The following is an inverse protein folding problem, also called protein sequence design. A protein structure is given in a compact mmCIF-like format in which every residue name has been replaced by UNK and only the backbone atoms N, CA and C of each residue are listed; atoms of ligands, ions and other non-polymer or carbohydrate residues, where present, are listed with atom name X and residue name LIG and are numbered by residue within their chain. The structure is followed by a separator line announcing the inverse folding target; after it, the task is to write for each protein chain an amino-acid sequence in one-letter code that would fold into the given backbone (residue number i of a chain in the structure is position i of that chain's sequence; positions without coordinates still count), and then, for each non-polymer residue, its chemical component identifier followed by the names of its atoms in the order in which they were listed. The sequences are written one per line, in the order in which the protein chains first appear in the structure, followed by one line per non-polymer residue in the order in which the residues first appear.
data_IF_745432201892
#
_entry.id   IF_745432201892
#
_cell.length_a   1.000
_cell.length_b   1.000
_cell.length_c   1.000
_cell.angle_alpha   90.00
_cell.angle_beta   90.00
_cell.angle_gamma   90.00
#
_symmetry.space_group_name_H-M   'P 1'
#
loop_
_entity.id
_entity.type
_entity.pdbx_description
1 polymer ?
#
# COMPACT_ATOMS: atom_id res chain seq x y z
N UNK A 1 -29.90 -50.85 -18.64
CA UNK A 1 -29.48 -50.72 -17.45
C UNK A 1 -28.15 -50.05 -17.66
N UNK A 2 -27.30 -50.33 -17.64
CA UNK A 2 -25.83 -49.84 -17.71
C UNK A 2 -26.13 -47.97 -18.13
N UNK A 3 -26.21 -47.95 -19.32
CA UNK A 3 -26.75 -46.77 -19.71
C UNK A 3 -26.92 -45.71 -18.96
N UNK A 4 -28.17 -45.92 -18.10
CA UNK A 4 -28.52 -45.23 -17.35
C UNK A 4 -27.90 -44.97 -15.68
N UNK A 5 -27.28 -45.98 -15.60
CA UNK A 5 -26.16 -46.27 -14.55
C UNK A 5 -25.34 -44.95 -14.75
N UNK A 6 -23.86 -45.26 -15.83
CA UNK A 6 -23.66 -44.08 -16.49
C UNK A 6 -24.02 -42.81 -16.23
N UNK A 7 -25.06 -42.52 -17.10
CA UNK A 7 -25.41 -41.02 -16.74
C UNK A 7 -26.17 -40.67 -15.39
N UNK A 8 -26.13 -41.09 -14.35
CA UNK A 8 -26.30 -40.80 -12.93
C UNK A 8 -24.93 -40.85 -12.48
N UNK A 9 -23.93 -41.69 -13.16
CA UNK A 9 -22.59 -41.22 -12.45
C UNK A 9 -22.16 -40.12 -12.96
N UNK A 10 -22.18 -39.55 -14.37
CA UNK A 10 -21.66 -38.57 -15.20
C UNK A 10 -22.41 -37.40 -14.50
N UNK A 11 -23.29 -37.51 -13.93
CA UNK A 11 -24.34 -36.50 -13.30
C UNK A 11 -23.60 -35.95 -12.24
N UNK A 12 -23.73 -37.17 -11.43
CA UNK A 12 -22.78 -36.77 -9.79
C UNK A 12 -21.16 -36.43 -9.88
N UNK A 13 -20.48 -36.95 -10.89
CA UNK A 13 -19.53 -35.81 -11.26
C UNK A 13 -19.44 -35.02 -11.45
N UNK A 14 -20.29 -34.53 -12.33
CA UNK A 14 -20.73 -32.68 -12.41
C UNK A 14 -20.96 -31.75 -11.91
N UNK A 15 -22.24 -32.51 -10.89
CA UNK A 15 -21.78 -32.04 -9.51
C UNK A 15 -21.31 -31.58 -8.93
N UNK A 16 -20.47 -32.24 -8.18
CA UNK A 16 -19.22 -32.42 -7.56
C UNK A 16 -18.64 -31.60 -8.04
N UNK A 17 -17.94 -31.60 -9.61
CA UNK A 17 -16.84 -30.94 -10.52
C UNK A 17 -17.60 -28.93 -9.74
N UNK A 18 -18.99 -29.08 -10.61
CA UNK A 18 -19.71 -27.97 -10.02
C UNK A 18 -19.91 -27.18 -8.53
N UNK A 19 -19.86 -28.25 -7.78
CA UNK A 19 -19.36 -27.63 -6.17
C UNK A 19 -18.06 -27.26 -5.77
N UNK A 20 -17.32 -28.05 -5.82
CA UNK A 20 -16.42 -28.09 -6.00
C UNK A 20 -15.61 -26.47 -6.42
N UNK A 21 -16.38 -26.22 -7.70
CA UNK A 21 -15.96 -24.50 -8.14
C UNK A 21 -16.78 -23.39 -7.75
N UNK A 22 -17.81 -23.65 -6.26
CA UNK A 22 -18.50 -22.76 -6.06
C UNK A 22 -19.31 -22.36 -6.27
N UNK A 23 -19.86 -22.64 -7.98
CA UNK A 23 -21.00 -22.14 -8.49
C UNK A 23 -22.46 -21.96 -8.25
N UNK A 24 -22.49 -23.17 -6.80
CA UNK A 24 -23.61 -22.78 -6.07
C UNK A 24 -23.72 -22.21 -4.99
N UNK A 25 -22.50 -21.49 -4.61
CA UNK A 25 -22.02 -20.39 -3.44
C UNK A 25 -22.30 -18.82 -4.18
N UNK A 26 -23.98 -18.25 -3.46
CA UNK A 26 -24.21 -16.88 -3.94
C UNK A 26 -23.37 -15.90 -3.61
N UNK A 27 -23.42 -15.06 -4.43
CA UNK A 27 -22.43 -14.24 -5.03
C UNK A 27 -22.80 -12.91 -5.10
N UNK A 28 -22.61 -12.05 -4.92
CA UNK A 28 -23.35 -10.11 -4.88
C UNK A 28 -21.58 -9.39 -5.53
N UNK A 29 -22.38 -9.17 -6.72
CA UNK A 29 -20.85 -8.72 -7.89
C UNK A 29 -21.06 -7.01 -7.66
N UNK A 30 -19.87 -6.85 -7.08
CA UNK A 30 -19.53 -5.41 -7.04
C UNK A 30 -18.64 -4.63 -8.59
N UNK A 31 -18.95 -3.52 -9.05
CA UNK A 31 -18.01 -3.01 -9.67
C UNK A 31 -17.21 -1.91 -8.84
N UNK A 32 -15.83 -2.11 -9.77
CA UNK A 32 -15.16 -1.14 -9.06
C UNK A 32 -14.17 -0.39 -10.17
N UNK A 33 -13.77 0.74 -10.19
CA UNK A 33 -13.20 1.35 -11.24
C UNK A 33 -12.15 2.29 -10.39
N UNK A 34 -10.46 1.97 -11.41
CA UNK A 34 -9.41 2.58 -10.87
C UNK A 34 -8.85 3.24 -12.03
N UNK A 35 -8.60 3.98 -11.86
CA UNK A 35 -7.53 5.10 -12.80
C UNK A 35 -6.08 4.21 -13.40
N UNK A 36 -6.03 3.42 -12.72
CA UNK A 36 -4.99 2.09 -12.89
C UNK A 36 -4.98 0.48 -12.20
N UNK A 37 -5.52 -0.64 -12.72
CA UNK A 37 -5.54 -1.72 -11.93
C UNK A 37 -3.63 -2.08 -11.40
N UNK A 38 -2.82 -2.10 -12.12
CA UNK A 38 -1.53 -2.04 -11.78
C UNK A 38 -1.35 -3.42 -12.72
N UNK A 39 0.35 -3.39 -12.64
CA UNK A 39 0.58 -4.84 -13.56
C UNK A 39 0.46 -6.05 -12.48
N UNK A 40 -0.13 -7.29 -12.68
CA UNK A 40 -0.05 -8.49 -11.98
C UNK A 40 -1.60 -8.30 -11.19
N UNK A 41 -2.21 -7.56 -11.60
CA UNK A 41 -4.02 -8.09 -11.21
C UNK A 41 -4.67 -8.70 -12.14
N UNK A 42 -4.61 -10.00 -11.30
CA UNK A 42 -5.46 -11.31 -12.59
C UNK A 42 -6.99 -11.71 -11.64
N UNK A 43 -7.67 -12.09 -12.98
CA UNK A 43 -8.85 -12.83 -12.19
C UNK A 43 -8.48 -13.80 -11.33
N UNK A 44 -9.07 -13.86 -9.88
CA UNK A 44 -9.42 -14.55 -8.92
C UNK A 44 -7.99 -14.08 -7.48
N UNK A 45 -7.16 -12.72 -7.94
CA UNK A 45 -6.78 -12.03 -7.15
C UNK A 45 -8.55 -11.78 -5.75
N UNK A 46 -7.92 -12.04 -4.48
CA UNK A 46 -8.56 -11.82 -3.12
C UNK A 46 -9.14 -9.95 -3.12
N UNK A 47 -10.33 -10.29 -3.06
CA UNK A 47 -11.10 -9.39 -2.09
C UNK A 47 -10.96 -9.48 -0.72
N UNK A 48 -10.37 -7.97 0.11
CA UNK A 48 -10.65 -8.07 1.67
C UNK A 48 -11.22 -7.09 2.28
N UNK A 49 -11.98 -7.11 3.48
CA UNK A 49 -12.61 -5.79 3.77
C UNK A 49 -11.92 -6.09 5.28
N UNK A 50 -10.90 -5.42 5.72
CA UNK A 50 -10.39 -4.96 7.04
C UNK A 50 -9.30 -5.91 7.21
N UNK A 51 -9.17 -6.58 5.96
CA UNK A 51 -7.94 -7.55 6.16
C UNK A 51 -8.66 -9.44 5.84
N UNK A 52 -10.03 -8.72 6.18
CA UNK A 52 -10.28 -10.35 5.92
C UNK A 52 -10.85 -10.60 4.70
N UNK A 53 -10.62 -11.90 4.33
CA UNK A 53 -10.97 -12.06 3.05
C UNK A 53 -12.52 -12.18 2.27
N UNK A 54 -13.25 -11.86 1.54
CA UNK A 54 -14.89 -11.34 1.75
C UNK A 54 -14.98 -12.23 0.16
N UNK A 55 -14.38 -12.00 -1.26
CA UNK A 55 -14.77 -12.62 -2.25
C UNK A 55 -12.97 -12.67 -3.04
N UNK A 56 -13.10 -12.37 -4.21
CA UNK A 56 -12.24 -12.45 -5.34
C UNK A 56 -12.68 -11.70 -6.66
N UNK A 57 -11.59 -11.33 -7.15
CA UNK A 57 -11.73 -10.42 -8.68
C UNK A 57 -12.00 -11.52 -9.59
N UNK A 58 -13.33 -11.41 -10.40
CA UNK A 58 -13.27 -12.15 -11.54
C UNK A 58 -13.25 -11.65 -12.99
N UNK A 59 -12.95 -10.62 -13.46
CA UNK A 59 -12.36 -9.96 -14.50
C UNK A 59 -11.81 -8.45 -14.28
N UNK A 60 -11.21 -8.01 -15.53
CA UNK A 60 -10.43 -6.81 -15.16
C UNK A 60 -10.49 -6.17 -16.33
N UNK A 61 -10.74 -5.65 -16.42
CA UNK A 61 -11.71 -4.76 -18.13
C UNK A 61 -11.29 -3.45 -18.43
N UNK A 62 -10.62 -3.28 -19.64
CA UNK A 62 -10.54 -1.57 -19.90
C UNK A 62 -11.86 -0.63 -20.35
N UNK A 63 -11.83 0.15 -19.53
CA UNK A 63 -13.19 0.96 -19.18
C UNK A 63 -12.81 2.55 -20.36
N UNK A 64 -12.88 2.88 -21.32
CA UNK A 64 -12.59 4.46 -21.38
C UNK A 64 -13.98 5.28 -21.14
N UNK A 65 -13.63 6.29 -20.32
CA UNK A 65 -14.54 7.61 -20.15
C UNK A 65 -13.75 8.51 -20.39
N UNK A 66 -14.30 9.26 -20.92
CA UNK A 66 -14.13 11.04 -21.37
C UNK A 66 -12.59 10.64 -21.94
N UNK A 67 -12.51 9.87 -22.49
CA UNK A 67 -11.08 10.20 -23.43
C UNK A 67 -10.10 10.03 -22.46
N UNK A 68 -10.49 9.30 -21.46
CA UNK A 68 -9.20 8.46 -20.20
C UNK A 68 -9.54 6.97 -19.89
N UNK A 69 -8.48 5.80 -20.38
CA UNK A 69 -8.80 4.53 -20.64
C UNK A 69 -8.22 4.40 -18.79
N UNK A 70 -9.87 4.28 -17.94
CA UNK A 70 -9.44 3.23 -16.51
C UNK A 70 -9.45 1.46 -16.74
N UNK A 71 -9.29 1.06 -15.62
CA UNK A 71 -9.52 -0.41 -14.98
C UNK A 71 -10.92 -0.64 -14.51
N UNK A 72 -11.95 -1.31 -15.20
CA UNK A 72 -12.62 -1.46 -14.21
C UNK A 72 -12.87 -3.11 -13.91
N UNK A 73 -13.01 -3.29 -12.29
CA UNK A 73 -13.01 -4.26 -11.78
C UNK A 73 -14.19 -5.20 -11.61
N UNK A 74 -14.52 -6.22 -11.80
CA UNK A 74 -15.30 -7.11 -11.13
C UNK A 74 -15.47 -8.11 -10.50
N UNK A 75 -15.88 -7.89 -9.12
CA UNK A 75 -15.19 -8.56 -7.89
C UNK A 75 -17.11 -9.57 -7.63
N UNK A 76 -16.63 -10.97 -7.07
CA UNK A 76 -17.47 -11.71 -6.71
C UNK A 76 -17.57 -11.43 -5.12
N UNK A 77 -17.79 -11.04 -4.30
CA UNK A 77 -17.88 -11.12 -3.12
C UNK A 77 -19.28 -11.82 -2.50
N UNK A 78 -19.28 -12.33 -0.97
CA UNK A 78 -19.86 -13.42 -0.76
C UNK A 78 -20.65 -12.21 0.24
N UNK A 79 -21.91 -12.49 -0.06
CA UNK A 79 -23.19 -11.87 0.64
C UNK A 79 -23.38 -11.76 2.07
N UNK A 80 -22.50 -13.07 2.82
CA UNK A 80 -22.71 -12.64 4.25
C UNK A 80 -21.93 -11.56 4.55
N UNK A 81 -20.82 -10.96 4.13
CA UNK A 81 -20.07 -9.73 4.13
C UNK A 81 -20.33 -8.51 3.65
N UNK A 82 -21.40 -8.38 3.08
CA UNK A 82 -21.89 -7.40 2.09
C UNK A 82 -22.15 -6.02 3.55
N UNK A 83 -23.40 -6.85 4.05
CA UNK A 83 -23.94 -5.74 4.77
C UNK A 83 -22.60 -5.13 5.66
N UNK A 84 -21.33 -5.95 5.90
CA UNK A 84 -20.72 -5.07 6.49
C UNK A 84 -20.29 -3.88 5.91
N UNK A 85 -20.30 -3.70 5.27
CA UNK A 85 -19.30 -2.63 3.99
C UNK A 85 -20.13 -1.74 4.19
N UNK A 86 -19.40 -0.56 4.50
CA UNK A 86 -20.02 0.80 4.25
C UNK A 86 -20.24 1.50 3.02
N UNK A 87 -21.18 1.88 2.65
CA UNK A 87 -21.17 3.04 1.13
C UNK A 87 -20.14 3.46 0.60
N UNK A 88 -19.51 4.42 1.60
CA UNK A 88 -18.36 4.96 1.53
C UNK A 88 -16.94 4.22 2.06
N UNK A 89 -16.74 3.15 2.12
CA UNK A 89 -15.74 2.19 2.09
C UNK A 89 -14.99 2.81 1.20
N UNK A 90 -13.68 2.75 1.69
CA UNK A 90 -12.19 2.82 1.31
C UNK A 90 -12.07 1.83 0.44
N UNK A 91 -11.49 1.94 -0.94
CA UNK A 91 -11.29 0.83 -1.75
C UNK A 91 -9.88 1.26 -2.01
N UNK A 92 -9.27 0.46 -2.23
CA UNK A 92 -7.86 0.35 -2.42
C UNK A 92 -7.09 -0.85 -3.39
N UNK A 93 -6.19 -0.85 -4.21
CA UNK A 93 -5.55 -1.59 -4.66
C UNK A 93 -4.15 -1.96 -3.97
N UNK A 94 -3.81 -3.14 -3.46
CA UNK A 94 -2.91 -3.11 -2.58
C UNK A 94 -1.66 -4.47 -3.02
N UNK A 95 -0.30 -4.48 -2.75
CA UNK A 95 0.07 -5.41 -3.46
C UNK A 95 0.80 -6.18 -2.06
N UNK A 96 0.85 -7.27 -1.64
CA UNK A 96 1.33 -8.34 -1.04
C UNK A 96 2.90 -8.18 -0.76
N UNK A 97 3.26 -8.03 -1.53
CA UNK A 97 5.22 -7.67 -1.93
C UNK A 97 5.17 -6.98 -3.01
N UNK A 98 6.37 -5.96 -3.36
CA UNK A 98 6.94 -5.27 -4.38
C UNK A 98 6.52 -6.26 -5.52
N UNK A 99 6.67 -7.47 -5.60
CA UNK A 99 6.65 -8.39 -6.53
C UNK A 99 5.38 -9.49 -6.48
N UNK A 100 4.47 -8.92 -5.41
CA UNK A 100 3.47 -9.95 -5.25
C UNK A 100 2.11 -9.52 -5.96
N UNK A 101 1.48 -10.71 -5.91
CA UNK A 101 0.50 -10.13 -6.81
C UNK A 101 -0.53 -9.07 -6.20
N UNK A 102 -1.24 -8.57 -6.91
CA UNK A 102 -2.10 -7.47 -5.99
C UNK A 102 -3.48 -8.14 -5.85
N UNK A 103 -4.22 -7.28 -4.99
CA UNK A 103 -5.46 -7.57 -3.87
C UNK A 103 -6.15 -6.52 -4.17
N UNK A 104 -7.32 -6.72 -3.86
CA UNK A 104 -8.70 -5.71 -3.54
C UNK A 104 -8.92 -5.86 -2.26
N UNK A 105 -8.31 -4.01 -1.58
CA UNK A 105 -8.58 -3.66 0.01
C UNK A 105 -9.51 -2.92 0.38
N UNK A 106 -11.10 -3.22 0.64
CA UNK A 106 -11.80 -2.29 1.60
C UNK A 106 -11.33 -2.42 2.65
N UNK A 107 -11.43 -0.85 3.62
CA UNK A 107 -11.27 -0.28 4.60
C UNK A 107 -12.41 0.37 4.70
N UNK A 108 -12.87 0.36 5.98
CA UNK A 108 -14.14 0.80 6.82
C UNK A 108 -13.27 2.51 7.12
N UNK A 109 -14.13 3.91 6.97
CA UNK A 109 -13.72 4.74 6.87
C UNK A 109 -13.44 5.46 8.35
N UNK A 110 -12.70 6.40 8.84
CA UNK A 110 -13.30 6.72 10.40
C UNK A 110 -14.68 7.12 10.50
N UNK A 111 -15.35 7.53 9.48
CA UNK A 111 -16.85 8.07 9.81
C UNK A 111 -17.46 7.05 8.98
N UNK A 112 -18.06 5.86 8.85
CA UNK A 112 -19.09 5.04 8.28
C UNK A 112 -19.80 5.20 8.58
N UNK A 113 -20.88 5.13 7.34
CA UNK A 113 -22.49 5.52 6.63
C UNK A 113 -22.96 4.13 7.01
N UNK A 114 -24.38 4.69 7.58
CA UNK A 114 -25.43 3.63 7.94
C UNK A 114 -25.54 2.86 6.84
N UNK A 115 -26.02 3.23 5.48
CA UNK A 115 -25.66 2.93 4.22
C UNK A 115 -25.15 1.43 3.82
N UNK A 116 -25.31 0.52 3.37
CA UNK A 116 -24.31 -0.35 2.35
C UNK A 116 -24.04 -0.25 1.51
N UNK A 117 -22.94 -1.09 1.15
CA UNK A 117 -22.51 -1.07 -0.43
C UNK A 117 -23.25 -2.22 -1.07
N UNK A 118 -24.06 -1.36 -2.33
CA UNK A 118 -24.79 -2.43 -2.87
C UNK A 118 -24.33 -3.06 -4.61
N UNK A 119 -24.91 -4.00 -5.27
CA UNK A 119 -24.65 -4.20 -6.66
C UNK A 119 -24.70 -3.57 -7.60
N UNK A 120 -25.56 -2.17 -7.12
CA UNK A 120 -25.93 -1.02 -8.34
C UNK A 120 -24.83 0.40 -8.07
N UNK A 121 -23.67 -0.10 -6.95
CA UNK A 121 -22.89 1.19 -6.83
C UNK A 121 -21.82 1.03 -7.89
N UNK A 122 -21.11 1.92 -8.74
CA UNK A 122 -19.77 1.87 -8.80
C UNK A 122 -19.07 2.76 -7.55
N UNK A 123 -17.73 1.89 -7.49
CA UNK A 123 -16.74 2.27 -6.38
C UNK A 123 -15.57 2.66 -7.01
N UNK A 124 -15.07 3.76 -6.89
CA UNK A 124 -13.90 4.27 -7.06
C UNK A 124 -12.44 3.38 -5.96
N UNK A 125 -11.67 3.37 -6.65
CA UNK A 125 -10.53 2.78 -6.05
C UNK A 125 -9.06 3.70 -5.82
N UNK A 126 -8.76 3.55 -4.83
CA UNK A 126 -7.27 4.30 -4.98
C UNK A 126 -6.15 3.35 -5.76
N UNK A 127 -5.62 3.76 -6.69
CA UNK A 127 -4.94 2.90 -7.61
C UNK A 127 -3.48 2.88 -6.43
N UNK A 128 -2.65 1.36 -7.15
CA UNK A 128 -1.55 1.51 -6.29
C UNK A 128 -0.32 2.30 -6.28
N UNK A 129 -0.02 2.74 -5.43
CA UNK A 129 0.48 4.08 -4.69
C UNK A 129 2.01 3.90 -5.37
N UNK A 130 2.74 2.22 -4.87
CA UNK A 130 3.95 2.07 -4.51
C UNK A 130 3.98 0.25 -5.94
N UNK A 131 5.09 1.11 -7.01
CA UNK A 131 5.15 -0.16 -7.74
C UNK A 131 6.61 0.14 -7.85
N UNK A 132 7.02 -1.53 -8.12
CA UNK A 132 8.65 -1.31 -8.59
C UNK A 132 9.36 -0.32 -9.77
N UNK A 133 8.29 -0.47 -10.77
CA UNK A 133 8.63 0.62 -11.91
C UNK A 133 8.98 2.25 -11.43
N UNK A 134 8.05 2.65 -10.25
CA UNK A 134 8.10 3.56 -9.51
C UNK A 134 8.69 4.09 -8.54
N UNK A 135 9.36 3.21 -7.94
CA UNK A 135 10.86 3.11 -7.42
C UNK A 135 11.89 3.33 -8.35
N UNK A 136 12.13 2.56 -9.16
CA UNK A 136 13.17 2.81 -10.17
C UNK A 136 13.32 4.15 -11.00
N UNK A 137 12.14 4.64 -11.55
CA UNK A 137 12.03 5.72 -11.83
C UNK A 137 12.34 7.07 -10.95
N UNK A 138 11.89 6.54 -9.79
CA UNK A 138 12.47 7.46 -8.79
C UNK A 138 13.85 7.68 -8.50
N UNK A 139 14.71 6.66 -8.59
CA UNK A 139 15.68 6.52 -8.57
C UNK A 139 16.49 6.61 -9.13
N UNK A 140 16.38 6.51 -10.66
CA UNK A 140 16.76 6.51 -11.84
C UNK A 140 17.04 8.70 -11.83
N UNK A 141 15.65 9.61 -11.55
CA UNK A 141 15.33 10.56 -11.61
C UNK A 141 16.48 10.94 -10.15
N UNK A 142 16.77 10.48 -9.27
CA UNK A 142 17.57 10.95 -8.19
C UNK A 142 18.61 10.76 -8.85
N UNK A 143 19.52 9.38 -9.86
CA UNK A 143 20.50 9.51 -10.34
C UNK A 143 21.09 10.42 -11.05
N UNK A 144 19.64 11.36 -12.10
CA UNK A 144 20.04 12.26 -12.94
C UNK A 144 20.21 13.42 -12.43
N UNK A 145 19.84 13.59 -11.33
CA UNK A 145 20.42 15.27 -10.30
C UNK A 145 21.58 15.12 -10.04
N UNK A 146 21.87 14.03 -9.54
CA UNK A 146 22.94 13.97 -8.81
C UNK A 146 24.38 14.13 -9.92
N UNK A 147 24.74 15.01 -10.13
CA UNK A 147 25.69 15.95 -10.68
C UNK A 147 27.51 14.82 -10.05
N UNK A 148 27.87 13.86 -10.79
CA UNK A 148 29.00 13.05 -10.08
C UNK A 148 29.71 13.78 -10.14
N UNK A 149 30.24 14.81 -11.18
CA UNK A 149 31.81 15.55 -10.93
C UNK A 149 31.52 16.24 -10.08
N UNK A 150 30.02 17.25 -9.98
CA UNK A 150 30.42 18.38 -8.57
C UNK A 150 30.34 17.65 -6.82
N UNK A 151 29.74 16.31 -7.00
CA UNK A 151 29.69 14.94 -6.01
C UNK A 151 31.19 15.05 -5.62
N UNK A 152 32.25 14.69 -6.88
CA UNK A 152 33.30 14.55 -6.70
C UNK A 152 34.18 15.31 -5.81
N UNK A 153 34.05 17.06 -6.99
CA UNK A 153 34.59 17.74 -6.50
C UNK A 153 34.55 18.47 -5.14
N UNK A 154 32.87 18.13 -4.35
CA UNK A 154 32.57 18.53 -3.48
C UNK A 154 33.65 17.69 -2.43
N UNK A 155 33.50 16.37 -2.39
CA UNK A 155 34.13 16.11 -1.61
C UNK A 155 35.78 15.46 -1.31
N UNK A 156 36.39 16.00 -2.43
CA UNK A 156 37.86 16.17 -2.76
C UNK A 156 38.13 17.48 -1.95
N UNK A 157 37.59 18.30 -2.30
CA UNK A 157 37.85 20.05 -1.76
C UNK A 157 37.42 19.89 0.28
N UNK A 158 36.43 18.43 0.68
CA UNK A 158 36.11 18.27 1.81
C UNK A 158 37.65 17.37 2.37
N UNK A 159 38.09 16.28 1.34
CA UNK A 159 38.98 15.74 1.85
C UNK A 159 40.35 16.52 2.05
N UNK A 160 40.65 17.49 0.97
CA UNK A 160 41.60 18.47 0.89
C UNK A 160 41.69 19.33 2.30
N UNK A 161 40.23 20.11 2.80
CA UNK A 161 40.74 20.57 3.96
C UNK A 161 40.37 20.38 4.76
N UNK A 162 40.50 18.62 5.30
CA UNK A 162 40.89 17.94 6.19
C UNK A 162 41.93 17.25 6.26
N UNK A 163 42.69 17.26 5.31
CA UNK A 163 44.19 16.78 5.15
C UNK A 163 45.19 17.81 5.83
N UNK A 164 45.95 16.44 6.88
CA UNK A 164 46.51 17.24 7.82
C UNK A 164 45.98 17.83 9.21
N UNK A 165 44.98 17.97 8.79
CA UNK A 165 44.21 18.98 10.48
C UNK A 165 43.61 17.62 11.13
N UNK A 166 43.86 16.52 11.13
CA UNK A 166 43.32 15.23 11.77
C UNK A 166 43.56 15.72 13.69
N UNK A 167 44.38 15.81 13.75
CA UNK A 167 45.25 16.07 15.49
C UNK A 167 44.46 17.44 16.08
N UNK A 168 43.86 18.95 14.91
CA UNK A 168 43.11 19.60 15.34
C UNK A 168 41.54 19.59 15.33
N UNK A 169 41.21 18.79 14.26
CA UNK A 169 39.74 17.89 14.45
C UNK A 169 39.61 17.19 16.01
N UNK A 170 40.65 16.29 16.19
CA UNK A 170 40.75 15.25 17.56
C UNK A 170 40.58 15.94 18.70
N UNK A 171 41.29 17.47 18.27
CA UNK A 171 41.40 18.41 20.17
C UNK A 171 40.03 19.18 20.13
N UNK A 172 39.49 19.74 18.83
CA UNK A 172 38.37 20.03 19.02
C UNK A 172 37.26 18.91 19.44
N UNK A 173 37.01 18.23 19.37
CA UNK A 173 36.42 17.26 19.73
C UNK A 173 36.76 16.57 21.17
N UNK A 174 37.64 16.42 21.66
CA UNK A 174 37.86 16.69 23.13
C UNK A 174 37.85 17.61 23.72
N UNK A 175 37.89 18.96 23.21
CA UNK A 175 37.64 20.18 24.06
C UNK A 175 35.87 20.60 24.19
N UNK A 176 35.29 19.75 22.76
CA UNK A 176 33.56 19.71 22.86
C UNK A 176 33.12 18.71 24.14
N UNK A 177 33.62 17.96 23.99
CA UNK A 177 33.53 16.96 24.98
C UNK A 177 33.67 17.29 26.93
N UNK A 178 34.96 18.14 26.91
CA UNK A 178 34.72 18.75 28.32
C UNK A 178 34.11 20.11 28.36
N UNK A 179 33.83 20.54 27.48
CA UNK A 179 32.41 21.96 27.66
C UNK A 179 31.15 20.91 27.87
N UNK A 180 31.07 19.83 27.18
CA UNK A 180 29.89 19.21 27.42
C UNK A 180 29.48 17.99 28.83
N UNK A 181 30.74 17.75 29.29
CA UNK A 181 30.58 17.49 30.53
C UNK A 181 30.96 18.56 31.70
N UNK A 182 31.50 19.86 31.41
CA UNK A 182 31.35 21.20 32.62
C UNK A 182 29.48 21.16 32.37
N UNK A 183 28.42 21.21 31.17
CA UNK A 183 27.14 21.66 30.86
C UNK A 183 26.07 20.90 31.60
N UNK A 184 26.29 19.49 31.48
CA UNK A 184 25.63 18.29 31.86
C UNK A 184 25.23 18.32 32.73
N UNK A 185 26.16 18.93 34.07
CA UNK A 185 25.60 19.17 35.87
C UNK A 185 24.78 20.32 35.53
N UNK A 186 24.89 21.58 34.59
CA UNK A 186 24.21 22.51 34.81
C UNK A 186 22.62 22.15 34.10
N UNK A 187 22.45 21.51 33.67
CA UNK A 187 21.50 20.87 32.21
C UNK A 187 19.79 20.97 33.57
N UNK A 188 20.19 20.36 34.93
CA UNK A 188 18.96 20.49 35.25
C UNK A 188 18.40 22.02 35.99
N UNK A 189 19.40 22.88 36.23
CA UNK A 189 19.34 24.32 36.30
C UNK A 189 18.36 25.02 35.26
N UNK A 190 19.01 24.66 34.06
CA UNK A 190 18.67 25.20 33.13
C UNK A 190 17.15 25.03 32.61
N UNK A 191 16.87 23.70 32.97
CA UNK A 191 15.73 23.12 32.85
C UNK A 191 14.50 24.31 33.23
N UNK A 192 15.04 24.00 34.71
CA UNK A 192 14.22 24.95 36.18
C UNK A 192 14.06 26.17 35.73
N UNK A 193 15.02 26.86 35.09
CA UNK A 193 15.39 27.98 34.63
C UNK A 193 14.38 28.57 33.47
N UNK A 194 14.54 27.85 32.91
CA UNK A 194 13.68 27.97 31.40
C UNK A 194 11.80 27.36 31.50
N UNK A 195 12.05 26.80 32.71
CA UNK A 195 10.05 26.47 32.48
C UNK A 195 9.88 27.58 33.63
N UNK A 196 10.60 28.02 34.50
CA UNK A 196 10.62 29.27 35.33
C UNK A 196 9.92 30.35 34.50
N UNK A 197 10.82 30.80 33.19
CA UNK A 197 10.48 31.99 32.52
C UNK A 197 9.23 31.58 31.48
N UNK A 198 8.44 30.44 31.34
CA UNK A 198 7.38 30.01 30.59
C UNK A 198 6.57 30.28 31.67
N UNK A 199 6.14 30.05 32.91
CA UNK A 199 5.32 30.21 33.98
C UNK A 199 5.09 31.70 33.96
N UNK A 200 5.86 32.68 33.73
CA UNK A 200 5.93 34.29 33.78
C UNK A 200 5.30 34.73 32.65
N UNK A 201 5.12 34.03 31.38
CA UNK A 201 4.59 34.51 30.28
C UNK A 201 3.09 34.17 30.05
#
# INVERSE_FOLDING_TARGET
SFAVISVRVIVAVVLVVMQFRGQFTPKTRLTMVSSRAGLVMDPGSKVTFNGVEIGRVTAVDPRVQGGTTTAELKLDVNPKYIHLIPANAIAEIKATTVFGNKYVSFRSPPNPTAARVSSSQVIDATPVTTEFNTLFETLTSISEKVDPVKLNLTLSAAAEALSGQGTKVGQALLNANVVLDDLNPLMPQLRKDVRSLSALA
#
